data_IF_237474969818
#
_entry.id   IF_237474969818
#
_cell.length_a   1.000
_cell.length_b   1.000
_cell.length_c   1.000
_cell.angle_alpha   90.00
_cell.angle_beta   90.00
_cell.angle_gamma   90.00
#
_symmetry.space_group_name_H-M   'P 1'
#
loop_
_entity.id
_entity.type
_entity.pdbx_description
1 polymer ?
#
# COMPACT_ATOMS: atom_id res chain seq x y z
N UNK A 1 20.64 16.51 -16.08
CA UNK A 1 19.59 15.58 -17.39
C UNK A 1 18.85 15.11 -16.32
N UNK A 2 17.37 15.43 -15.71
CA UNK A 2 16.56 14.83 -15.06
C UNK A 2 15.97 13.17 -15.77
N UNK A 3 15.98 11.93 -15.21
CA UNK A 3 15.99 10.64 -15.73
C UNK A 3 14.58 11.04 -16.49
N UNK A 4 14.41 10.96 -17.60
CA UNK A 4 12.99 10.57 -17.98
C UNK A 4 12.05 9.68 -17.64
N UNK A 5 11.03 10.44 -16.99
CA UNK A 5 10.48 8.71 -16.12
C UNK A 5 9.67 7.79 -16.98
N UNK A 6 10.35 6.69 -17.24
CA UNK A 6 9.21 5.77 -18.43
C UNK A 6 8.16 5.18 -18.04
N UNK A 7 7.14 5.27 -18.63
CA UNK A 7 5.82 4.88 -18.74
C UNK A 7 4.85 6.28 -18.93
N UNK A 8 3.44 5.90 -18.98
CA UNK A 8 2.22 6.65 -19.39
C UNK A 8 2.14 7.58 -18.22
N UNK A 9 1.88 8.97 -18.93
CA UNK A 9 1.31 9.88 -17.77
C UNK A 9 -0.30 9.45 -17.39
N UNK A 10 -0.48 8.73 -16.24
CA UNK A 10 -1.48 8.09 -15.51
C UNK A 10 -2.19 9.02 -14.35
N UNK A 11 -2.68 9.49 -14.37
CA UNK A 11 -3.30 10.59 -13.25
C UNK A 11 -4.46 10.23 -12.55
N UNK A 12 -4.66 9.77 -10.95
CA UNK A 12 -6.18 9.18 -10.65
C UNK A 12 -5.57 8.40 -9.08
N UNK A 13 -6.65 7.96 -8.40
CA UNK A 13 -6.79 6.97 -7.68
C UNK A 13 -7.22 5.35 -7.44
N UNK A 14 -6.13 5.08 -6.80
CA UNK A 14 -6.89 3.33 -7.06
C UNK A 14 -7.03 2.94 -5.27
N UNK A 15 -8.51 2.88 -5.27
CA UNK A 15 -8.59 2.15 -3.90
C UNK A 15 -8.20 0.68 -3.88
N UNK A 16 -7.35 -0.48 -3.92
CA UNK A 16 -6.99 -1.14 -3.84
C UNK A 16 -7.05 -1.89 -2.21
N UNK A 17 -8.04 -3.38 -2.45
CA UNK A 17 -8.00 -4.24 -1.32
C UNK A 17 -6.76 -4.92 -1.55
N UNK A 18 -6.26 -4.63 -0.43
CA UNK A 18 -4.42 -5.43 -0.52
C UNK A 18 -4.90 -6.81 -0.12
N UNK A 19 -4.36 -7.81 -1.01
CA UNK A 19 -4.48 -9.15 -0.29
C UNK A 19 -3.21 -9.79 0.95
N UNK A 20 -3.50 -10.44 2.20
CA UNK A 20 -2.74 -10.64 2.71
C UNK A 20 -1.21 -11.58 2.33
N UNK A 21 -0.23 -11.12 2.89
CA UNK A 21 1.21 -11.98 2.73
C UNK A 21 1.77 -10.73 1.22
N UNK A 22 1.17 -9.97 1.10
CA UNK A 22 1.98 -9.25 0.17
C UNK A 22 2.28 -7.69 0.66
N UNK A 23 3.35 -7.39 0.39
CA UNK A 23 3.77 -5.96 1.16
C UNK A 23 3.22 -4.78 0.51
N UNK A 24 2.67 -3.74 1.18
CA UNK A 24 2.39 -2.46 0.51
C UNK A 24 2.29 -2.19 -1.03
N UNK A 25 4.26 -2.10 -0.82
CA UNK A 25 5.05 -1.27 -2.41
C UNK A 25 4.79 -2.81 -2.91
N UNK A 26 4.81 -3.88 -2.26
CA UNK A 26 4.63 -5.49 -3.43
C UNK A 26 3.46 -5.03 -4.72
N UNK A 27 2.76 -4.25 -3.76
CA UNK A 27 0.81 -4.03 -4.12
C UNK A 27 0.78 -2.93 -5.05
N UNK A 28 1.52 -1.89 -5.00
CA UNK A 28 1.85 -0.76 -5.50
C UNK A 28 2.44 -0.91 -7.22
N UNK A 29 3.94 -1.54 -6.93
CA UNK A 29 4.90 -1.51 -8.03
C UNK A 29 3.67 -2.70 -8.87
N UNK A 30 2.91 -3.94 -8.81
CA UNK A 30 2.05 -4.21 -9.51
C UNK A 30 1.37 -3.82 -10.18
N UNK A 31 0.49 -2.93 -9.25
CA UNK A 31 -0.81 -1.94 -9.70
C UNK A 31 -0.06 -0.75 -11.09
N UNK A 32 1.16 -0.08 -9.98
CA UNK A 32 1.64 0.34 -11.42
C UNK A 32 2.52 -0.21 -12.93
N UNK A 33 3.02 -1.51 -12.72
CA UNK A 33 2.77 -2.09 -14.11
C UNK A 33 1.81 -2.33 -14.72
N UNK A 34 0.53 -2.48 -14.23
CA UNK A 34 -0.56 -3.10 -15.09
C UNK A 34 -1.17 -1.90 -15.34
N UNK A 35 -1.10 -0.68 -15.26
CA UNK A 35 -1.74 0.66 -15.63
C UNK A 35 0.03 1.32 -16.20
N UNK A 36 0.92 0.91 -16.81
CA UNK A 36 1.88 1.43 -16.79
C UNK A 36 2.29 2.40 -16.70
N UNK A 37 2.04 3.18 -15.67
CA UNK A 37 2.19 4.21 -14.78
C UNK A 37 3.51 5.16 -14.83
N UNK A 38 4.29 6.32 -15.13
CA UNK A 38 4.98 6.34 -14.78
C UNK A 38 5.45 6.97 -13.30
N UNK A 39 4.71 7.10 -12.55
CA UNK A 39 4.77 7.66 -11.30
C UNK A 39 3.53 7.30 -10.52
N UNK A 40 4.04 6.64 -9.17
CA UNK A 40 2.69 6.02 -8.43
C UNK A 40 2.95 6.17 -6.74
N UNK A 41 2.56 5.98 -5.93
CA UNK A 41 2.47 5.97 -4.26
C UNK A 41 1.50 5.63 -3.48
N UNK A 42 1.60 4.93 -2.68
CA UNK A 42 0.46 4.17 -1.54
C UNK A 42 0.26 5.67 -0.46
N UNK A 43 -0.46 5.74 0.19
CA UNK A 43 -0.87 6.74 1.30
C UNK A 43 -1.18 6.02 2.66
N UNK A 44 0.40 5.12 2.72
CA UNK A 44 0.28 4.37 4.21
C UNK A 44 0.45 2.99 3.65
N UNK A 45 1.42 2.70 4.87
CA UNK A 45 1.60 0.72 4.93
C UNK A 45 0.28 -0.19 5.39
N UNK A 46 0.22 -0.93 4.98
CA UNK A 46 -0.63 -2.23 5.62
C UNK A 46 0.42 -3.45 5.40
N UNK A 47 0.58 -3.75 6.80
CA UNK A 47 1.46 -4.84 7.60
C UNK A 47 0.89 -6.17 5.95
N UNK A 48 2.23 -6.90 6.19
CA UNK A 48 2.13 -7.77 4.63
C UNK A 48 0.78 -9.20 5.28
N UNK A 49 0.42 -8.78 6.90
CA UNK A 49 -0.46 -10.13 7.59
C UNK A 49 -1.75 -9.19 7.06
N UNK A 50 -1.94 -8.16 6.78
CA UNK A 50 -3.06 -7.16 7.12
C UNK A 50 -4.12 -7.75 5.69
N UNK A 51 -4.99 -7.24 5.24
CA UNK A 51 -6.14 -6.95 3.86
C UNK A 51 -6.36 -5.90 4.23
N UNK A 52 -6.87 -5.28 3.27
CA UNK A 52 -7.94 -4.45 3.07
C UNK A 52 -7.51 -3.34 2.32
N UNK A 53 -7.88 -1.76 2.98
CA UNK A 53 -8.02 -0.52 2.17
C UNK A 53 -6.44 0.16 2.22
N UNK A 54 -6.01 0.21 0.59
CA UNK A 54 -4.52 0.69 0.02
C UNK A 54 -5.03 1.52 -0.99
N UNK A 55 -5.28 3.04 -0.88
CA UNK A 55 -5.22 3.94 -1.45
C UNK A 55 -3.73 4.01 -2.20
N UNK A 56 -3.71 4.01 -3.62
CA UNK A 56 -2.48 3.96 -4.58
C UNK A 56 -2.70 5.29 -5.16
N UNK A 57 -2.19 6.27 -5.01
CA UNK A 57 -2.09 7.54 -6.16
C UNK A 57 -0.99 7.40 -7.23
N UNK A 58 -1.88 8.01 -8.29
CA UNK A 58 -0.55 8.10 -9.86
C UNK A 58 -0.63 9.06 -10.37
N UNK A 59 0.61 9.45 -10.70
CA UNK A 59 0.64 10.72 -11.37
C UNK A 59 0.76 12.15 -10.27
N UNK A 60 -0.14 13.14 -11.07
CA UNK A 60 -0.40 14.11 -10.19
C UNK A 60 -1.30 14.28 -8.77
N UNK A 61 -1.88 12.62 -8.89
CA UNK A 61 -2.33 12.66 -7.49
C UNK A 61 -2.09 11.85 -6.73
N UNK A 62 -0.35 11.79 -6.84
CA UNK A 62 0.54 11.77 -5.19
C UNK A 62 0.69 13.03 -5.11
N UNK A 63 0.83 14.25 -5.49
CA UNK A 63 0.36 15.35 -4.54
C UNK A 63 -0.41 15.66 -3.06
N UNK A 64 -1.26 14.47 -3.27
CA UNK A 64 -2.13 14.69 -2.16
C UNK A 64 -2.64 13.60 -1.49
N UNK A 65 -1.60 12.64 -1.37
CA UNK A 65 -1.22 11.67 -0.92
C UNK A 65 -1.05 11.74 0.68
N UNK A 66 -0.73 13.18 1.07
CA UNK A 66 -0.33 13.47 2.30
C UNK A 66 -2.17 13.80 3.19
N UNK A 67 -2.94 14.29 2.64
CA UNK A 67 -4.47 14.15 3.24
C UNK A 67 -4.77 12.94 3.70
N UNK A 68 -4.67 11.87 2.69
CA UNK A 68 -4.53 10.35 2.71
C UNK A 68 -3.66 10.09 3.82
N UNK A 69 -2.42 10.17 3.95
CA UNK A 69 -1.69 9.94 5.17
C UNK A 69 -2.18 10.43 6.30
N UNK A 70 -2.74 11.57 6.28
CA UNK A 70 -3.10 12.53 8.02
C UNK A 70 -5.11 11.63 7.72
N UNK A 71 -5.65 11.19 7.27
CA UNK A 71 -6.96 10.52 7.34
C UNK A 71 -6.93 9.72 8.63
N UNK A 72 -8.35 9.49 8.98
CA UNK A 72 -8.78 8.64 10.16
C UNK A 72 -8.80 7.23 9.65
N UNK A 73 -8.03 6.02 10.45
CA UNK A 73 -8.31 4.70 9.21
C UNK A 73 -9.06 4.08 10.75
N UNK A 74 -9.67 3.29 10.32
CA UNK A 74 -10.83 2.03 10.99
C UNK A 74 -9.83 0.31 10.62
N UNK A 75 -9.64 -0.32 12.37
CA UNK A 75 -8.44 -1.45 11.58
C UNK A 75 -9.77 -2.53 12.86
N UNK A 76 -10.19 -3.38 11.93
CA UNK A 76 -10.79 -5.08 12.71
C UNK A 76 -9.57 -5.97 12.94
N UNK A 77 -9.26 -6.30 14.10
CA UNK A 77 -8.54 -7.50 14.20
C UNK A 77 -8.74 -8.18 15.65
N UNK A 78 -8.24 -9.01 15.21
CA UNK A 78 -7.72 -10.41 16.46
C UNK A 78 -6.71 -10.51 17.30
N UNK A 79 -6.70 -10.13 18.59
CA UNK A 79 -5.69 -10.20 19.70
C UNK A 79 -5.76 -11.52 20.27
N UNK A 80 -4.52 -11.75 20.52
CA UNK A 80 -4.37 -12.80 21.39
C UNK A 80 -3.52 -12.54 22.76
N UNK A 81 -3.85 -12.48 23.79
CA UNK A 81 -3.74 -12.11 24.90
C UNK A 81 -2.70 -13.42 25.84
N UNK A 82 -1.68 -13.21 26.74
CA UNK A 82 -0.41 -13.54 27.25
C UNK A 82 0.18 -14.52 26.19
N UNK A 83 0.21 -14.09 25.03
CA UNK A 83 1.20 -14.42 24.10
C UNK A 83 2.85 -13.66 24.06
N UNK A 84 3.21 -14.14 24.49
CA UNK A 84 4.82 -13.89 23.91
C UNK A 84 5.81 -14.57 23.01
N UNK A 85 5.47 -14.85 21.41
CA UNK A 85 6.63 -15.35 20.81
C UNK A 85 7.75 -14.54 20.60
N UNK A 86 9.21 -15.69 20.93
CA UNK A 86 10.47 -15.46 20.60
C UNK A 86 10.40 -15.14 18.97
N UNK A 87 10.59 -14.24 18.42
CA UNK A 87 11.19 -14.51 16.71
C UNK A 87 11.94 -15.41 16.38
N UNK A 88 12.07 -15.79 15.20
CA UNK A 88 10.99 -15.73 13.93
C UNK A 88 9.81 -17.14 14.16
N UNK A 89 8.82 -16.91 15.36
CA UNK A 89 7.85 -17.97 15.34
C UNK A 89 6.60 -17.82 14.38
N UNK A 90 6.13 -18.13 13.34
CA UNK A 90 5.28 -18.27 12.95
C UNK A 90 4.23 -17.97 13.18
N UNK A 91 3.40 -16.26 13.22
CA UNK A 91 2.27 -16.18 13.78
C UNK A 91 1.11 -16.97 13.29
N UNK A 92 0.19 -17.71 14.51
CA UNK A 92 -0.66 -18.27 14.39
C UNK A 92 -1.69 -17.12 13.64
N UNK A 93 -2.66 -18.85 12.55
CA UNK A 93 -3.52 -18.37 11.77
C UNK A 93 -4.69 -17.83 12.45
#
# INVERSE_FOLDING_TARGET
MARRKKGRQVDGLLVLDKPTGMSSNAALQHAKRLFGAAKAGHTGSLDPLATGVLPLCFGEATKFSQFLLDADKGYESTLCFGWAPTPPTPMAR
#
